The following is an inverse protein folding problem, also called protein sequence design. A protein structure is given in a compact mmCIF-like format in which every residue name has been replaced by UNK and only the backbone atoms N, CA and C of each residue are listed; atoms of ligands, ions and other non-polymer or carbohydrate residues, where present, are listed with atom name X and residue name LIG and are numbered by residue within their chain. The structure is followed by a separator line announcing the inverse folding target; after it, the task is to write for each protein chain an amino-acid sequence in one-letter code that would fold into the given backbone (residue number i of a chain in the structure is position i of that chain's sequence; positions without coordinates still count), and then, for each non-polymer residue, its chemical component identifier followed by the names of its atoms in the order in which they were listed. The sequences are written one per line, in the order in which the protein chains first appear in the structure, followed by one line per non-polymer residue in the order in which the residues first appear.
data_IF_922049443586
#
_entry.id   IF_922049443586
#
_cell.length_a   1.000
_cell.length_b   1.000
_cell.length_c   1.000
_cell.angle_alpha   90.00
_cell.angle_beta   90.00
_cell.angle_gamma   90.00
#
_symmetry.space_group_name_H-M   'P 1'
#
loop_
_entity.id
_entity.type
_entity.pdbx_description
1 polymer ?
#
# COMPACT_ATOMS: atom_id res chain seq x y z
N UNK A 1 12.81 -4.91 65.83
CA UNK A 1 13.13 -4.06 65.14
C UNK A 1 13.83 -4.48 64.05
N UNK A 2 13.28 -4.46 62.43
CA UNK A 2 12.15 -3.70 61.94
C UNK A 2 11.80 -4.17 60.64
N UNK A 3 10.42 -4.87 60.89
CA UNK A 3 10.14 -5.37 59.48
C UNK A 3 9.53 -3.86 58.76
N UNK A 4 10.41 -4.05 57.69
CA UNK A 4 9.48 -2.71 56.77
C UNK A 4 10.88 -3.06 55.38
N UNK A 5 10.53 -3.39 54.36
CA UNK A 5 10.57 -3.62 53.08
C UNK A 5 9.40 -4.23 52.48
N UNK A 6 8.45 -3.89 52.95
CA UNK A 6 6.94 -3.99 52.28
C UNK A 6 7.33 -3.69 50.87
N UNK A 7 7.35 -3.87 49.55
CA UNK A 7 5.63 -4.20 49.07
C UNK A 7 5.39 -2.81 47.77
N UNK A 8 5.79 -3.02 46.85
CA UNK A 8 5.20 -2.52 46.16
C UNK A 8 5.85 -2.78 44.50
N UNK A 9 5.03 -3.63 43.91
CA UNK A 9 3.59 -3.46 42.62
C UNK A 9 3.50 -2.52 42.63
N UNK A 10 4.36 -1.51 42.20
CA UNK A 10 3.86 -0.23 40.87
C UNK A 10 3.33 -0.45 39.44
N UNK A 11 2.75 -0.89 39.62
CA UNK A 11 1.59 -0.88 38.19
C UNK A 11 1.22 0.99 37.53
N UNK A 12 2.01 0.56 36.62
CA UNK A 12 1.70 1.20 35.54
C UNK A 12 2.79 1.48 34.62
N UNK A 13 2.75 0.40 33.20
CA UNK A 13 3.35 1.18 32.22
C UNK A 13 2.12 0.53 31.05
N UNK A 14 1.04 0.86 30.89
CA UNK A 14 0.22 0.82 29.49
C UNK A 14 1.06 1.01 28.34
N UNK A 15 0.71 0.68 27.56
CA UNK A 15 0.95 0.98 25.80
C UNK A 15 1.97 0.59 24.98
N UNK A 16 1.97 0.11 23.67
CA UNK A 16 2.42 -0.61 22.76
C UNK A 16 3.14 -2.06 22.99
N UNK A 17 2.60 -3.11 21.96
CA UNK A 17 1.65 -3.12 20.73
C UNK A 17 1.48 -4.66 20.73
N UNK A 18 -0.15 -5.01 20.51
CA UNK A 18 -0.35 -5.95 20.34
C UNK A 18 -0.81 -5.97 18.28
N UNK A 19 -1.06 -6.78 17.48
CA UNK A 19 -0.45 -8.00 17.64
C UNK A 19 -0.13 -8.03 16.04
N UNK A 20 0.79 -9.45 15.92
CA UNK A 20 1.35 -9.26 14.84
C UNK A 20 -0.08 -10.12 13.51
N UNK A 21 -0.76 -8.54 13.19
CA UNK A 21 -1.65 -8.36 12.37
C UNK A 21 -1.09 -9.20 10.67
N UNK A 22 -1.92 -10.14 10.05
CA UNK A 22 -1.22 -10.86 9.12
C UNK A 22 -1.02 -10.02 7.83
N UNK A 23 0.36 -10.22 7.66
CA UNK A 23 1.30 -10.00 6.14
C UNK A 23 -0.02 -11.46 5.92
N UNK A 24 -0.73 -10.99 5.12
CA UNK A 24 -1.04 -11.69 3.88
C UNK A 24 -0.14 -12.05 3.26
N UNK A 25 0.09 -13.40 2.09
CA UNK A 25 1.05 -13.12 0.71
C UNK A 25 0.40 -11.81 -0.01
N UNK A 26 0.62 -11.14 -0.53
CA UNK A 26 0.31 -10.45 -1.37
C UNK A 26 0.97 -11.15 -2.95
N UNK A 27 1.09 -11.97 -3.47
CA UNK A 27 1.68 -12.99 -4.65
C UNK A 27 1.16 -14.10 -4.84
N UNK A 28 0.39 -14.10 -6.43
CA UNK A 28 -0.04 -14.99 -6.68
C UNK A 28 -1.44 -15.24 -7.56
N UNK A 29 -1.31 -14.10 -9.07
CA UNK A 29 -2.05 -15.00 -9.31
C UNK A 29 -3.59 -14.73 -9.83
N UNK A 30 -3.91 -13.75 -9.19
CA UNK A 30 -5.68 -13.54 -9.84
C UNK A 30 -5.36 -12.43 -10.83
N UNK A 31 -5.28 -12.56 -11.97
CA UNK A 31 -5.08 -11.41 -13.29
C UNK A 31 -6.38 -10.77 -12.86
N UNK A 32 -6.55 -9.24 -13.25
CA UNK A 32 -7.56 -8.39 -13.31
C UNK A 32 -8.73 -8.43 -13.79
N UNK A 33 -9.56 -8.63 -13.16
CA UNK A 33 -10.98 -9.72 -13.42
C UNK A 33 -11.70 -9.19 -14.34
N UNK A 34 -11.31 -7.79 -14.98
CA UNK A 34 -12.05 -7.03 -16.03
C UNK A 34 -11.07 -6.56 -17.25
N UNK A 35 -9.97 -7.51 -17.20
CA UNK A 35 -8.86 -7.18 -18.54
C UNK A 35 -8.66 -8.48 -19.24
N UNK A 36 -9.62 -9.41 -19.23
CA UNK A 36 -9.42 -10.69 -19.99
C UNK A 36 -10.44 -10.49 -21.64
N UNK A 37 -9.76 -10.52 -22.31
CA UNK A 37 -9.96 -10.03 -23.80
C UNK A 37 -9.91 -8.44 -24.40
N UNK A 38 -9.79 -7.73 -23.28
CA UNK A 38 -9.29 -6.11 -23.70
C UNK A 38 -8.23 -5.98 -24.17
N UNK A 39 -7.91 -4.90 -25.20
CA UNK A 39 -6.71 -5.23 -26.05
C UNK A 39 -5.68 -4.37 -25.00
N UNK A 40 -5.44 -3.66 -23.74
CA UNK A 40 -5.16 -3.40 -22.83
C UNK A 40 -4.46 -4.23 -22.09
N UNK A 41 -4.69 -5.57 -22.06
CA UNK A 41 -4.31 -6.30 -21.32
C UNK A 41 -2.88 -6.56 -21.20
N UNK A 42 -2.17 -6.77 -21.71
CA UNK A 42 -0.93 -7.35 -22.04
C UNK A 42 -0.19 -5.77 -21.48
N UNK A 43 -0.09 -4.64 -21.65
CA UNK A 43 -0.05 -3.82 -21.27
C UNK A 43 0.09 -3.07 -20.12
N UNK A 44 -1.39 -3.32 -19.75
CA UNK A 44 -1.43 -2.77 -18.31
C UNK A 44 -0.86 -4.17 -17.28
N UNK A 45 -0.60 -5.58 -17.64
CA UNK A 45 -0.28 -6.65 -17.03
C UNK A 45 1.32 -6.26 -16.69
N UNK A 46 1.91 -5.71 -17.72
CA UNK A 46 3.53 -5.19 -17.51
C UNK A 46 3.30 -4.23 -16.94
N UNK A 47 3.02 -2.99 -17.04
CA UNK A 47 2.61 -1.67 -16.09
C UNK A 47 2.50 -2.33 -14.85
N UNK A 48 2.17 -3.11 -14.32
CA UNK A 48 1.28 -3.30 -12.79
C UNK A 48 2.49 -4.75 -12.27
N UNK A 49 3.42 -5.25 -13.00
CA UNK A 49 4.95 -6.30 -13.26
C UNK A 49 5.64 -4.91 -12.54
N UNK A 50 5.66 -4.37 -13.42
CA UNK A 50 6.64 -2.93 -13.46
C UNK A 50 6.65 -2.34 -11.95
N UNK A 51 5.35 -2.10 -11.24
CA UNK A 51 5.20 -1.14 -10.38
C UNK A 51 4.37 -0.18 -10.46
N UNK A 52 4.32 0.40 -12.04
CA UNK A 52 3.83 1.32 -12.42
C UNK A 52 2.26 2.07 -12.12
N UNK A 53 1.68 1.53 -12.36
CA UNK A 53 0.24 1.61 -11.56
C UNK A 53 -0.19 0.14 -10.91
N UNK A 54 -1.33 0.26 -9.91
CA UNK A 54 -2.19 -0.77 -9.34
C UNK A 54 -2.82 -0.87 -9.63
N UNK A 55 -3.70 -2.27 -9.32
CA UNK A 55 -5.13 -2.72 -9.62
C UNK A 55 -6.02 -2.20 -8.09
N UNK A 56 -7.12 -2.43 -7.89
CA UNK A 56 -7.97 -2.17 -7.16
C UNK A 56 -7.83 -2.89 -5.91
N UNK A 57 -8.25 -3.05 -4.89
CA UNK A 57 -8.23 -4.05 -3.79
C UNK A 57 -9.55 -5.36 -4.14
N UNK A 58 -10.43 -4.61 -4.90
CA UNK A 58 -11.67 -5.80 -5.61
C UNK A 58 -10.97 -6.65 -6.51
N UNK A 59 -9.62 -6.55 -7.02
CA UNK A 59 -8.70 -7.24 -7.90
C UNK A 59 -9.44 -6.89 -9.70
N UNK A 60 -9.86 -5.73 -9.68
CA UNK A 60 -10.22 -5.07 -10.74
C UNK A 60 -9.24 -3.56 -11.30
N UNK A 61 -8.91 -3.41 -12.56
CA UNK A 61 -8.08 -2.40 -12.92
C UNK A 61 -9.23 -0.99 -13.88
N UNK A 62 -10.47 -1.44 -14.08
CA UNK A 62 -11.15 -0.49 -14.93
C UNK A 62 -10.68 0.00 -15.67
N UNK A 63 -10.69 -0.42 -17.01
CA UNK A 63 -9.62 0.13 -18.13
C UNK A 63 -10.47 1.06 -18.67
N UNK A 64 -11.67 0.89 -18.29
CA UNK A 64 -12.90 2.18 -19.07
C UNK A 64 -13.24 3.48 -18.05
N UNK A 65 -12.64 3.31 -17.16
CA UNK A 65 -12.43 4.25 -16.38
C UNK A 65 -12.23 5.69 -16.59
N UNK A 66 -12.62 6.76 -16.87
CA UNK A 66 -11.95 8.24 -16.91
C UNK A 66 -10.99 8.21 -15.73
N UNK A 67 -9.77 8.99 -15.45
CA UNK A 67 -8.83 9.17 -14.59
C UNK A 67 -8.81 10.72 -14.31
N UNK A 68 -8.25 11.63 -13.15
CA UNK A 68 -8.07 12.81 -13.40
C UNK A 68 -6.74 13.00 -13.68
N UNK A 69 -6.77 14.54 -13.97
CA UNK A 69 -5.08 14.73 -14.45
C UNK A 69 -3.72 14.42 -13.10
N UNK A 70 -4.65 14.43 -11.68
CA UNK A 70 -3.45 14.35 -11.05
C UNK A 70 -3.31 13.15 -10.85
N UNK A 71 -4.61 11.65 -10.52
CA UNK A 71 -3.98 10.34 -11.07
C UNK A 71 -3.00 10.14 -12.26
N UNK A 72 -3.25 10.78 -13.48
CA UNK A 72 -1.95 10.63 -15.29
C UNK A 72 -1.11 11.05 -14.08
N UNK A 73 -0.61 11.93 -14.13
CA UNK A 73 0.50 13.00 -13.41
C UNK A 73 1.60 11.88 -11.89
N UNK A 74 0.91 11.11 -11.87
CA UNK A 74 0.97 9.78 -10.38
C UNK A 74 1.21 8.84 -11.01
N UNK A 75 1.55 8.47 -12.05
CA UNK A 75 1.19 7.15 -12.91
C UNK A 75 2.38 7.40 -13.68
N UNK A 76 2.60 8.30 -14.50
CA UNK A 76 3.78 8.99 -15.27
C UNK A 76 5.06 9.12 -14.01
N UNK A 77 4.48 9.91 -12.76
CA UNK A 77 6.19 10.09 -11.98
C UNK A 77 6.82 8.96 -11.58
N UNK A 78 5.80 7.56 -11.19
CA UNK A 78 5.97 6.24 -11.08
C UNK A 78 6.56 5.80 -12.12
N UNK A 79 6.02 5.91 -13.17
CA UNK A 79 6.75 5.28 -14.45
C UNK A 79 8.62 5.75 -14.48
N UNK A 80 8.53 6.73 -14.45
CA UNK A 80 10.05 7.27 -14.51
C UNK A 80 10.77 7.38 -13.50
N UNK A 81 10.19 7.05 -12.73
CA UNK A 81 10.52 6.76 -11.07
C UNK A 81 10.81 8.01 -10.41
N UNK A 82 9.96 9.51 -10.66
CA UNK A 82 10.49 10.99 -9.92
C UNK A 82 9.99 11.06 -8.50
N UNK A 83 10.63 10.39 -7.83
CA UNK A 83 9.98 11.06 -6.54
C UNK A 83 10.07 12.88 -6.44
N UNK A 84 9.17 13.72 -6.26
CA UNK A 84 9.18 14.72 -6.05
C UNK A 84 9.74 15.17 -5.02
N UNK A 85 10.98 15.86 -4.80
CA UNK A 85 11.44 16.27 -3.63
C UNK A 85 10.53 16.90 -3.32
N UNK A 86 10.12 17.07 -1.72
CA UNK A 86 9.22 18.21 -1.00
C UNK A 86 10.11 19.80 -0.81
N UNK A 87 10.64 20.37 -1.84
CA UNK A 87 10.91 21.49 -2.39
C UNK A 87 9.78 22.35 -2.77
N UNK A 88 8.67 23.05 -2.38
CA UNK A 88 7.90 23.66 -2.43
C UNK A 88 7.95 25.06 -2.88
N UNK A 89 8.06 24.37 -4.33
CA UNK A 89 8.39 25.58 -5.37
C UNK A 89 7.39 27.03 -5.00
N UNK A 90 7.80 27.64 -4.21
CA UNK A 90 7.39 29.07 -3.55
C UNK A 90 7.05 30.28 -5.07
#
# INVERSE_FOLDING_TARGET
MKHWKKGLCGLLAAVLMAPAGLAAPVNGEKGLSDLEGHWAQKEVEAAVASGWVDGYPDGSFKPEKSITRAEFTKMLLDAIHLTPDSETVA
#
